data_IF_133198182265
#
_entry.id   IF_133198182265
#
_cell.length_a   1.000
_cell.length_b   1.000
_cell.length_c   1.000
_cell.angle_alpha   90.00
_cell.angle_beta   90.00
_cell.angle_gamma   90.00
#
_symmetry.space_group_name_H-M   'P 1'
#
loop_
_entity.id
_entity.type
_entity.pdbx_description
1 polymer ?
#
# COMPACT_ATOMS: atom_id res chain seq x y z
N UNK A 1 38.97 -24.03 69.17
CA UNK A 1 39.06 -23.52 68.04
C UNK A 1 39.04 -24.16 66.85
N UNK A 2 38.34 -23.61 65.99
CA UNK A 2 37.17 -23.32 65.10
C UNK A 2 36.60 -24.10 64.26
N UNK A 3 35.27 -23.92 64.22
CA UNK A 3 34.85 -24.58 63.22
C UNK A 3 34.35 -23.61 62.30
N UNK A 4 34.62 -23.91 60.49
CA UNK A 4 34.62 -23.84 59.61
C UNK A 4 32.71 -22.98 58.97
N UNK A 5 32.29 -21.56 58.92
CA UNK A 5 31.26 -21.13 58.25
C UNK A 5 31.20 -21.32 57.05
N UNK A 6 29.58 -21.26 56.28
CA UNK A 6 29.25 -22.01 55.34
C UNK A 6 29.04 -20.32 54.27
N UNK A 7 29.99 -21.11 52.75
CA UNK A 7 29.40 -20.26 51.81
C UNK A 7 28.46 -19.88 51.56
N UNK A 8 28.10 -18.80 51.05
CA UNK A 8 26.61 -18.33 50.75
C UNK A 8 26.51 -18.70 48.80
N UNK A 9 25.17 -19.75 49.17
CA UNK A 9 24.48 -20.54 48.04
C UNK A 9 24.19 -19.71 47.04
N UNK A 10 24.75 -19.58 45.57
CA UNK A 10 23.76 -18.95 44.53
C UNK A 10 22.21 -18.72 44.48
N UNK A 11 21.89 -17.40 44.54
CA UNK A 11 20.23 -17.72 43.91
C UNK A 11 20.25 -16.66 42.63
N UNK A 12 20.70 -18.10 41.56
CA UNK A 12 20.20 -17.77 40.42
C UNK A 12 18.65 -16.92 40.49
N UNK A 13 18.34 -15.66 39.90
CA UNK A 13 17.59 -14.99 39.45
C UNK A 13 16.61 -15.55 37.94
N UNK A 14 15.68 -16.34 38.23
CA UNK A 14 15.15 -17.11 37.27
C UNK A 14 14.70 -16.09 35.74
N UNK A 15 15.99 -16.07 34.71
CA UNK A 15 15.47 -15.66 33.31
C UNK A 15 14.12 -16.14 33.35
N UNK A 16 12.68 -16.01 33.35
CA UNK A 16 11.46 -16.68 32.32
C UNK A 16 12.46 -15.70 31.10
N UNK A 17 12.82 -16.38 30.04
CA UNK A 17 13.30 -16.45 28.75
C UNK A 17 11.35 -16.49 28.51
N UNK A 18 10.89 -14.89 28.38
CA UNK A 18 9.57 -14.72 27.47
C UNK A 18 10.70 -14.90 26.13
N UNK A 19 11.04 -16.07 25.38
CA UNK A 19 10.60 -15.61 24.04
C UNK A 19 9.79 -14.58 23.36
N UNK A 20 10.61 -12.75 23.21
CA UNK A 20 9.39 -11.95 22.39
C UNK A 20 9.65 -13.19 20.97
N UNK A 21 7.89 -14.08 20.90
CA UNK A 21 7.75 -14.03 19.38
C UNK A 21 7.15 -12.60 19.24
N UNK A 22 8.84 -12.28 18.06
CA UNK A 22 8.96 -11.85 17.05
C UNK A 22 8.16 -12.42 15.98
N UNK A 23 6.74 -11.80 15.87
CA UNK A 23 5.93 -11.89 14.72
C UNK A 23 7.01 -10.96 13.89
N UNK A 24 7.56 -11.70 13.21
CA UNK A 24 8.20 -10.78 11.60
C UNK A 24 6.80 -10.86 11.06
N UNK A 25 6.28 -9.68 10.73
CA UNK A 25 5.25 -9.83 9.52
C UNK A 25 5.92 -9.90 8.03
N UNK A 26 5.38 -10.35 7.10
CA UNK A 26 5.33 -11.19 6.41
C UNK A 26 5.41 -10.28 5.33
N UNK A 27 6.35 -9.93 4.24
CA UNK A 27 5.97 -9.35 2.96
C UNK A 27 4.74 -10.13 2.23
N UNK A 28 3.45 -9.28 1.63
CA UNK A 28 2.49 -9.69 1.27
C UNK A 28 2.29 -10.83 0.42
N UNK A 29 1.81 -11.72 0.25
CA UNK A 29 1.73 -13.33 -0.77
C UNK A 29 2.06 -12.50 -2.15
N UNK A 30 1.38 -11.40 -2.53
CA UNK A 30 1.88 -10.82 -3.74
C UNK A 30 3.66 -10.09 -4.07
N UNK A 31 3.71 -9.75 -2.92
CA UNK A 31 4.98 -9.38 -2.40
C UNK A 31 6.20 -10.77 -2.16
N UNK A 32 6.21 -11.43 -1.52
CA UNK A 32 6.29 -12.99 -1.77
C UNK A 32 6.90 -13.70 -3.11
N UNK A 33 5.65 -13.31 -4.41
CA UNK A 33 5.69 -13.97 -5.44
C UNK A 33 6.59 -13.02 -6.47
N UNK A 34 7.38 -12.02 -6.23
CA UNK A 34 8.28 -11.72 -6.98
C UNK A 34 8.07 -11.17 -8.60
N UNK A 35 6.62 -10.63 -8.60
CA UNK A 35 6.12 -10.16 -10.26
C UNK A 35 6.46 -8.38 -9.60
N UNK A 36 6.72 -8.21 -11.07
CA UNK A 36 7.09 -6.95 -10.85
C UNK A 36 6.16 -6.21 -11.14
N UNK A 37 6.20 -4.00 -10.34
CA UNK A 37 5.14 -3.41 -10.10
C UNK A 37 5.46 -3.08 -11.11
N UNK A 38 4.01 -2.67 -12.42
CA UNK A 38 4.31 -1.56 -13.84
C UNK A 38 4.03 -0.26 -13.12
N UNK A 39 5.05 0.56 -13.20
CA UNK A 39 4.84 2.34 -13.02
C UNK A 39 4.04 2.62 -14.16
N UNK A 40 3.40 3.97 -14.35
CA UNK A 40 2.65 4.78 -14.73
C UNK A 40 3.69 5.25 -15.75
N UNK A 41 3.51 6.32 -16.60
CA UNK A 41 4.66 7.33 -17.19
C UNK A 41 4.08 8.49 -16.30
N UNK A 42 5.39 9.20 -16.04
CA UNK A 42 5.49 10.64 -14.61
C UNK A 42 4.32 11.32 -14.90
N UNK A 43 3.69 11.24 -13.66
CA UNK A 43 2.76 12.18 -12.87
C UNK A 43 3.03 13.69 -13.06
N UNK A 44 2.16 14.46 -13.51
CA UNK A 44 2.33 16.10 -12.65
C UNK A 44 1.71 16.31 -11.47
N UNK A 45 1.75 17.38 -11.47
CA UNK A 45 1.42 17.73 -9.89
C UNK A 45 -0.29 18.20 -9.98
N UNK A 46 -0.81 18.43 -11.12
CA UNK A 46 -2.33 18.60 -11.17
C UNK A 46 -2.87 17.08 -11.33
N UNK A 47 -2.02 15.95 -11.60
CA UNK A 47 -2.77 14.69 -11.60
C UNK A 47 -2.74 13.98 -10.36
N UNK A 48 -2.48 15.11 -9.11
CA UNK A 48 -1.96 14.27 -7.68
C UNK A 48 -3.38 14.53 -7.03
N UNK A 49 -3.63 13.53 -6.47
CA UNK A 49 -4.91 13.40 -5.11
C UNK A 49 -4.93 12.87 -3.88
N UNK A 50 -4.87 13.92 -3.07
CA UNK A 50 -4.73 13.48 -1.82
C UNK A 50 -5.51 12.17 -1.25
N UNK A 51 -6.03 11.60 -1.71
CA UNK A 51 -6.84 10.05 -1.25
C UNK A 51 -6.26 8.85 -2.04
N UNK A 52 -4.76 9.46 -2.62
CA UNK A 52 -4.33 7.92 -3.52
C UNK A 52 -3.04 7.81 -3.23
N UNK A 53 -2.32 6.63 -3.29
CA UNK A 53 -1.10 6.11 -3.15
C UNK A 53 -0.20 6.44 -4.33
N UNK A 54 1.07 6.79 -4.24
CA UNK A 54 1.87 7.23 -5.56
C UNK A 54 3.50 6.50 -5.15
N UNK A 55 3.80 6.07 -6.19
CA UNK A 55 5.29 5.76 -5.99
C UNK A 55 6.33 6.69 -6.19
N UNK A 56 7.16 7.00 -5.46
CA UNK A 56 8.09 8.47 -5.58
C UNK A 56 9.54 7.20 -6.27
N UNK A 57 9.34 7.36 -7.71
CA UNK A 57 10.85 6.64 -8.25
C UNK A 57 11.77 7.35 -9.11
N UNK A 58 13.11 7.20 -8.48
CA UNK A 58 14.55 7.78 -8.62
C UNK A 58 14.70 7.53 -10.28
N UNK A 59 15.69 8.17 -11.02
CA UNK A 59 15.97 8.48 -12.86
C UNK A 59 16.72 6.57 -12.69
N UNK A 60 16.80 5.86 -12.12
CA UNK A 60 17.33 4.12 -11.96
C UNK A 60 16.54 3.95 -11.84
N UNK A 61 14.93 4.13 -11.36
CA UNK A 61 13.39 3.43 -11.44
C UNK A 61 13.57 2.35 -9.79
N UNK A 62 14.28 2.83 -8.91
CA UNK A 62 14.38 2.73 -7.82
C UNK A 62 13.33 3.08 -6.74
N UNK A 63 12.26 2.59 -5.63
CA UNK A 63 11.41 3.63 -5.46
C UNK A 63 11.66 4.04 -3.87
N UNK A 64 11.64 5.08 -3.29
CA UNK A 64 10.99 5.05 -1.99
C UNK A 64 10.41 4.29 -1.08
N UNK A 65 10.75 3.66 0.08
CA UNK A 65 9.92 2.76 0.93
C UNK A 65 10.63 2.80 1.92
N UNK A 66 9.82 2.52 3.11
CA UNK A 66 10.25 1.80 4.35
C UNK A 66 11.06 0.66 4.59
N UNK A 67 12.42 0.88 5.06
CA UNK A 67 13.34 -0.22 5.10
C UNK A 67 12.80 -1.16 6.43
N UNK A 68 12.66 -2.27 6.27
CA UNK A 68 12.58 -3.82 6.86
C UNK A 68 10.61 -3.62 7.46
N UNK A 69 9.99 -2.84 6.86
CA UNK A 69 8.57 -3.17 7.33
C UNK A 69 7.66 -2.42 8.10
N UNK A 70 8.18 -2.62 9.45
CA UNK A 70 7.82 -2.26 10.53
C UNK A 70 7.30 -1.23 10.85
N UNK A 71 5.70 -0.78 10.61
CA UNK A 71 4.66 0.80 10.78
C UNK A 71 3.69 0.69 11.71
N UNK A 72 3.48 -0.46 12.26
CA UNK A 72 2.15 -0.62 13.34
C UNK A 72 2.62 -0.36 14.98
N UNK A 73 1.95 0.67 15.29
CA UNK A 73 1.72 0.73 16.71
C UNK A 73 2.91 0.87 18.06
N UNK A 74 4.39 1.07 17.10
CA UNK A 74 5.01 2.05 18.21
C UNK A 74 6.37 2.09 17.13
N UNK A 75 6.72 1.40 16.76
CA UNK A 75 8.00 1.75 15.56
C UNK A 75 8.51 2.39 14.53
N UNK A 76 9.60 3.41 14.71
CA UNK A 76 9.84 4.39 13.94
C UNK A 76 10.70 3.40 12.61
N UNK A 77 11.08 3.76 11.60
CA UNK A 77 11.56 2.91 10.41
C UNK A 77 12.73 3.73 9.32
N UNK A 78 13.97 3.78 9.02
CA UNK A 78 14.33 4.25 8.31
C UNK A 78 13.95 4.72 6.80
N UNK A 79 14.18 5.59 6.39
CA UNK A 79 14.04 5.60 5.12
C UNK A 79 14.58 5.38 4.10
N UNK A 80 14.52 4.77 2.44
CA UNK A 80 15.22 3.68 2.26
C UNK A 80 14.82 3.45 0.57
N UNK A 81 15.67 3.66 -0.20
CA UNK A 81 15.33 3.34 -1.87
C UNK A 81 15.90 2.14 -2.17
N UNK A 82 14.53 1.20 -2.87
CA UNK A 82 14.37 -0.31 -2.56
C UNK A 82 14.49 0.12 -4.26
N UNK A 83 14.91 -1.02 -5.20
CA UNK A 83 14.60 -1.73 -6.35
C UNK A 83 13.64 -2.10 -6.52
N UNK A 84 13.27 -1.67 -7.35
CA UNK A 84 10.95 -2.23 -7.76
C UNK A 84 10.93 -3.11 -7.58
N UNK A 85 11.95 -4.42 -8.47
CA UNK A 85 11.85 -5.60 -8.50
C UNK A 85 11.98 -6.21 -6.89
N UNK A 86 12.64 -5.58 -5.94
CA UNK A 86 13.21 -6.12 -4.57
C UNK A 86 11.75 -5.80 -4.02
N UNK A 87 10.38 -6.23 -4.49
CA UNK A 87 9.35 -5.63 -3.77
C UNK A 87 8.79 -6.33 -2.43
N UNK A 88 9.81 -7.03 -2.11
CA UNK A 88 9.90 -8.17 -0.83
C UNK A 88 10.38 -6.87 0.22
N UNK A 89 10.71 -5.82 -0.12
CA UNK A 89 10.81 -4.60 0.71
C UNK A 89 8.88 -3.57 0.55
N UNK A 90 8.59 -3.68 1.65
CA UNK A 90 7.52 -3.11 1.69
C UNK A 90 6.79 -1.96 1.30
N UNK A 91 6.57 -1.75 0.00
CA UNK A 91 6.25 -0.64 -0.86
C UNK A 91 4.93 -0.56 -0.99
N UNK A 92 4.57 0.24 0.23
CA UNK A 92 3.11 0.98 0.24
C UNK A 92 2.71 1.98 -0.36
N UNK A 93 3.67 2.80 -1.11
CA UNK A 93 3.79 3.80 -1.56
C UNK A 93 3.66 5.25 -0.84
N UNK A 94 3.28 6.85 -1.16
CA UNK A 94 3.34 7.79 -0.27
C UNK A 94 2.16 7.90 -0.79
N UNK A 95 1.49 9.54 0.36
CA UNK A 95 0.54 10.12 -0.10
C UNK A 95 0.99 11.19 0.62
N UNK A 96 0.10 12.76 -0.10
CA UNK A 96 0.23 13.68 -0.04
C UNK A 96 -0.53 14.33 0.64
N UNK A 97 -0.20 15.29 1.78
CA UNK A 97 -1.64 15.91 2.46
C UNK A 97 -2.28 16.94 1.45
N UNK A 98 -1.27 17.12 -0.02
CA UNK A 98 -1.60 18.52 -0.84
C UNK A 98 -0.91 18.25 -1.68
N UNK A 99 -1.25 18.84 -3.44
CA UNK A 99 0.06 18.71 -4.23
C UNK A 99 1.18 19.57 -3.76
N UNK A 100 2.61 19.26 -3.59
CA UNK A 100 3.46 19.20 -3.33
C UNK A 100 4.54 20.19 -4.12
N UNK A 101 3.43 21.58 -4.02
CA UNK A 101 4.11 22.72 -4.69
C UNK A 101 4.80 23.84 -3.60
N UNK A 102 5.63 24.46 -4.29
CA UNK A 102 6.58 25.92 -3.57
C UNK A 102 5.54 26.72 -2.28
N UNK A 103 4.40 26.94 -2.92
CA UNK A 103 3.34 27.64 -2.40
C UNK A 103 2.69 26.94 -1.36
N UNK A 104 2.35 25.80 -1.83
CA UNK A 104 1.17 24.77 -0.52
C UNK A 104 2.56 23.63 -0.66
N UNK A 105 3.60 23.34 0.36
CA UNK A 105 4.65 22.42 0.55
C UNK A 105 3.35 21.11 1.79
N UNK A 106 3.92 19.99 0.87
CA UNK A 106 3.30 18.84 1.65
C UNK A 106 3.63 17.93 2.56
N UNK A 107 2.64 17.81 3.34
CA UNK A 107 3.71 16.83 4.37
C UNK A 107 3.51 15.04 3.77
N UNK A 108 4.89 14.24 3.43
CA UNK A 108 4.65 12.84 2.62
C UNK A 108 4.79 11.71 3.73
N UNK A 109 3.35 11.06 3.54
CA UNK A 109 3.16 9.78 4.39
C UNK A 109 3.22 8.23 3.67
N UNK A 110 3.44 7.78 4.60
CA UNK A 110 2.82 6.76 3.85
C UNK A 110 1.73 6.20 3.13
N UNK A 111 1.26 5.31 2.30
CA UNK A 111 0.37 4.77 1.84
C UNK A 111 -0.75 4.21 2.59
N UNK A 112 -1.66 4.08 2.53
CA UNK A 112 -3.08 3.39 3.06
C UNK A 112 -2.47 1.98 3.03
N UNK A 113 -2.61 1.41 4.40
CA UNK A 113 -3.61 1.41 5.63
C UNK A 113 -2.64 2.84 6.04
N UNK A 114 -1.46 2.96 6.04
CA UNK A 114 -0.22 3.32 6.83
C UNK A 114 -0.17 5.51 6.61
N UNK A 115 -1.39 5.87 6.30
CA UNK A 115 -1.46 7.33 6.26
C UNK A 115 -1.82 8.24 7.60
N UNK A 116 -1.11 7.35 8.41
CA UNK A 116 -0.73 7.75 9.59
C UNK A 116 0.38 8.22 10.42
N UNK A 117 1.77 7.49 9.41
CA UNK A 117 3.02 7.23 9.35
C UNK A 117 3.65 8.70 8.28
N UNK A 118 4.67 9.45 9.02
CA UNK A 118 5.19 10.31 8.57
C UNK A 118 6.73 10.05 7.87
N UNK A 119 7.32 10.84 6.98
CA UNK A 119 8.85 11.55 6.35
C UNK A 119 8.99 12.32 7.27
N UNK A 120 10.01 11.54 8.27
CA UNK A 120 10.26 12.30 9.41
C UNK A 120 12.10 12.82 9.08
N UNK A 121 12.62 13.71 9.92
CA UNK A 121 14.58 13.61 10.00
C UNK A 121 14.40 13.48 11.53
N UNK A 122 15.70 12.97 12.09
CA UNK A 122 16.23 12.70 13.34
C UNK A 122 16.81 13.78 14.10
N UNK A 123 16.59 15.20 13.20
CA UNK A 123 17.21 16.24 14.04
C UNK A 123 16.46 17.50 14.02
N UNK A 124 16.71 18.40 14.12
CA UNK A 124 16.43 20.01 13.65
C UNK A 124 17.41 20.91 12.38
N UNK A 125 16.22 21.08 11.61
CA UNK A 125 16.79 21.71 10.52
C UNK A 125 17.05 23.14 10.59
N UNK A 126 18.04 23.75 10.38
CA UNK A 126 18.56 22.95 8.64
C UNK A 126 20.38 22.84 9.74
N UNK A 127 20.57 21.52 10.16
CA UNK A 127 21.55 20.73 10.08
C UNK A 127 22.11 20.06 8.21
N UNK A 128 23.69 19.97 8.12
CA UNK A 128 23.99 19.31 6.88
C UNK A 128 23.41 18.39 6.72
N UNK A 129 23.33 17.23 7.06
CA UNK A 129 23.02 15.68 7.39
C UNK A 129 22.21 15.02 8.55
N UNK A 130 20.83 14.79 7.91
CA UNK A 130 19.86 13.67 9.30
C UNK A 130 19.25 13.03 8.23
N UNK A 131 19.00 11.97 8.99
CA UNK A 131 18.85 10.69 8.69
C UNK A 131 16.96 10.90 8.70
N UNK A 132 16.32 10.45 7.60
CA UNK A 132 14.76 10.39 7.30
C UNK A 132 14.38 9.01 7.91
N UNK A 133 13.21 8.96 8.27
CA UNK A 133 12.63 8.12 9.17
C UNK A 133 10.85 8.18 8.50
N UNK A 134 10.56 7.14 8.45
CA UNK A 134 8.88 6.75 8.90
C UNK A 134 8.94 6.73 10.09
N UNK A 135 7.43 7.56 10.52
CA UNK A 135 7.16 7.46 12.46
C UNK A 135 5.66 7.82 12.35
N UNK A 136 4.94 7.65 13.11
CA UNK A 136 3.40 8.16 13.56
C UNK A 136 3.84 9.39 14.25
N UNK A 137 2.59 9.64 14.52
CA UNK A 137 2.30 10.99 15.24
C UNK A 137 3.05 11.77 17.19
N UNK A 138 3.45 11.10 17.26
CA UNK A 138 4.40 11.00 18.91
C UNK A 138 5.65 11.56 18.19
N UNK A 139 6.51 11.18 17.00
CA UNK A 139 7.63 11.73 16.56
C UNK A 139 7.24 13.08 16.03
N UNK A 140 6.05 13.94 16.37
CA UNK A 140 5.89 15.08 15.41
C UNK A 140 6.13 15.84 17.16
N UNK A 141 7.46 16.27 17.16
CA UNK A 141 7.82 17.13 18.06
C UNK A 141 8.82 18.25 17.70
N UNK A 142 9.30 19.27 18.83
CA UNK A 142 10.47 20.32 18.72
C UNK A 142 11.56 19.52 17.74
N UNK A 143 12.34 18.79 18.38
CA UNK A 143 13.13 18.10 18.15
C UNK A 143 13.38 17.45 17.02
N UNK A 144 12.41 16.76 16.23
CA UNK A 144 12.17 15.89 14.93
C UNK A 144 10.49 17.01 13.82
N UNK A 145 11.04 18.10 13.72
CA UNK A 145 10.15 18.58 12.68
C UNK A 145 9.43 17.90 11.78
N UNK A 146 7.64 17.91 11.36
CA UNK A 146 7.29 17.40 10.25
C UNK A 146 7.82 18.23 9.29
N UNK A 147 8.63 17.00 8.16
CA UNK A 147 9.32 17.86 7.03
C UNK A 147 7.92 18.24 6.12
N UNK A 148 7.75 19.27 5.58
CA UNK A 148 7.32 19.74 4.66
C UNK A 148 8.07 19.57 3.43
N UNK A 149 7.64 19.44 2.37
CA UNK A 149 8.11 19.35 1.00
C UNK A 149 7.49 20.32 -0.17
N UNK A 150 7.96 20.26 -0.59
CA UNK A 150 7.70 20.74 -2.40
C UNK A 150 8.11 20.04 -3.37
N UNK A 151 7.86 20.03 -4.57
CA UNK A 151 8.76 19.17 -5.95
C UNK A 151 9.41 20.31 -6.55
N UNK A 152 10.60 20.54 -6.08
CA UNK A 152 11.33 21.63 -7.31
C UNK A 152 11.23 21.67 -8.56
N UNK A 153 11.71 22.10 -9.52
CA UNK A 153 11.95 22.43 -10.75
C UNK A 153 13.11 21.57 -11.54
N UNK A 154 13.90 20.80 -10.63
CA UNK A 154 14.39 20.03 -10.64
C UNK A 154 13.98 18.39 -10.50
N UNK A 155 12.96 18.33 -10.14
CA UNK A 155 12.14 17.06 -9.37
C UNK A 155 12.66 16.86 -8.04
N UNK A 156 13.57 17.53 -7.38
CA UNK A 156 13.45 17.10 -6.16
C UNK A 156 12.81 17.51 -4.88
N UNK A 157 12.10 16.54 -4.29
CA UNK A 157 11.62 17.39 -3.13
C UNK A 157 12.38 18.09 -2.30
N UNK A 158 12.26 19.27 -2.02
CA UNK A 158 12.86 20.09 -1.46
C UNK A 158 12.24 20.73 -0.22
N UNK A 159 12.79 20.75 1.10
CA UNK A 159 12.23 20.80 2.38
C UNK A 159 11.31 22.39 1.81
N UNK A 160 10.19 23.09 2.83
CA UNK A 160 9.98 24.03 2.23
C UNK A 160 10.32 25.65 2.74
N UNK A 161 11.32 25.30 2.82
CA UNK A 161 13.03 26.75 3.23
C UNK A 161 13.19 26.74 1.78
N UNK A 162 13.12 25.66 0.69
CA UNK A 162 14.44 25.59 0.39
C UNK A 162 15.90 24.83 0.04
N UNK A 163 16.24 24.96 1.30
CA UNK A 163 17.48 24.91 1.43
C UNK A 163 17.73 23.16 1.99
N UNK A 164 17.22 22.24 2.09
CA UNK A 164 17.40 20.98 2.40
C UNK A 164 16.37 19.82 1.14
N UNK A 165 17.28 18.99 0.95
CA UNK A 165 16.42 18.13 0.02
C UNK A 165 16.53 16.55 0.64
N UNK A 166 15.75 15.50 0.17
CA UNK A 166 16.12 14.35 0.39
C UNK A 166 17.77 13.82 -0.13
N UNK A 167 18.45 13.25 0.05
CA UNK A 167 19.88 12.48 -0.69
C UNK A 167 19.72 11.15 -0.15
N UNK A 168 20.50 10.41 -0.73
CA UNK A 168 20.88 8.82 0.09
C UNK A 168 22.34 8.70 -0.57
N UNK A 169 22.25 7.78 0.44
CA UNK A 169 23.85 7.15 0.51
C UNK A 169 23.84 5.53 1.03
N UNK A 170 24.58 4.39 -0.02
CA UNK A 170 24.21 3.24 0.01
C UNK A 170 22.69 3.09 0.10
N UNK A 171 21.90 3.51 -0.46
CA UNK A 171 20.55 3.07 -0.76
C UNK A 171 19.62 3.77 0.67
N UNK A 172 20.26 4.15 1.99
CA UNK A 172 19.70 5.03 3.07
C UNK A 172 19.05 6.61 2.48
N UNK A 173 17.95 6.77 2.90
CA UNK A 173 17.43 7.74 2.96
C UNK A 173 18.32 8.82 3.95
N UNK A 174 18.42 10.24 3.69
CA UNK A 174 19.11 11.55 4.36
C UNK A 174 18.21 12.69 4.03
N UNK A 175 18.34 13.61 4.80
CA UNK A 175 18.27 14.92 4.57
C UNK A 175 19.49 15.90 4.31
N UNK A 176 19.95 16.60 3.70
CA UNK A 176 20.86 17.03 2.91
C UNK A 176 20.83 18.25 2.28
N UNK A 177 21.80 19.47 3.00
CA UNK A 177 22.04 20.71 2.10
C UNK A 177 22.47 20.70 0.81
N UNK A 178 21.57 21.05 0.06
CA UNK A 178 21.03 21.24 -1.57
C UNK A 178 22.49 21.69 -2.14
N UNK A 179 23.52 22.30 -1.65
CA UNK A 179 24.76 23.07 -1.47
C UNK A 179 25.89 22.08 -1.55
N UNK A 180 25.97 20.90 -0.37
CA UNK A 180 26.83 20.39 0.04
C UNK A 180 26.42 19.07 -0.56
N UNK A 181 25.54 18.33 -0.83
CA UNK A 181 24.82 16.73 -1.17
C UNK A 181 24.02 17.04 -2.79
N UNK A 182 23.82 16.28 -2.92
CA UNK A 182 23.56 15.50 -4.33
C UNK A 182 22.01 15.06 -4.13
N UNK A 183 20.74 16.03 -4.56
CA UNK A 183 19.41 15.85 -3.90
C UNK A 183 19.01 14.47 -4.45
N UNK A 184 18.53 13.33 -4.29
CA UNK A 184 17.47 12.50 -5.35
C UNK A 184 16.43 13.21 -6.18
N UNK A 185 16.41 13.44 -7.65
CA UNK A 185 15.23 13.53 -8.49
C UNK A 185 14.74 12.19 -8.62
N UNK A 186 13.47 12.66 -8.12
CA UNK A 186 12.00 11.33 -8.13
C UNK A 186 11.18 12.37 -9.49
N UNK A 187 10.72 11.35 -10.09
CA UNK A 187 9.31 11.22 -10.78
C UNK A 187 8.00 10.54 -9.76
N UNK A 188 7.24 11.08 -9.63
CA UNK A 188 5.79 10.60 -9.50
C UNK A 188 5.08 9.48 -10.26
N UNK A 189 4.97 8.14 -9.56
CA UNK A 189 4.13 6.70 -10.58
C UNK A 189 3.01 7.03 -9.60
N UNK A 190 1.70 6.41 -10.61
CA UNK A 190 1.11 5.36 -10.06
C UNK A 190 1.64 4.11 -10.32
N UNK A 191 1.20 2.66 -10.08
CA UNK A 191 1.32 1.47 -9.87
C UNK A 191 0.38 0.56 -10.41
N UNK A 192 0.26 -0.35 -11.19
CA UNK A 192 -0.36 -0.96 -11.98
C UNK A 192 0.14 -2.99 -11.84
N UNK A 193 -0.60 -3.90 -11.53
CA UNK A 193 -0.98 -5.02 -11.44
C UNK A 193 -0.79 -5.78 -13.07
N UNK A 194 -0.21 -6.37 -13.87
CA UNK A 194 -0.91 -6.82 -15.16
C UNK A 194 -1.74 -7.85 -14.30
N UNK A 195 -2.88 -8.08 -15.36
CA UNK A 195 -4.43 -9.18 -15.21
C UNK A 195 -3.83 -10.51 -14.61
N UNK A 196 -2.21 -11.58 -15.36
CA UNK A 196 -1.62 -13.00 -15.25
C UNK A 196 -1.41 -12.47 -13.60
N UNK A 197 -1.04 -11.24 -13.34
CA UNK A 197 -0.31 -10.91 -11.93
C UNK A 197 -1.62 -11.58 -10.93
N UNK A 198 -2.64 -10.61 -10.84
CA UNK A 198 -3.53 -10.90 -10.05
C UNK A 198 -4.40 -12.53 -10.14
N UNK A 199 -4.20 -12.73 -11.41
CA UNK A 199 -4.47 -14.11 -11.40
C UNK A 199 -3.64 -15.27 -10.47
N UNK A 200 -2.27 -14.95 -10.58
CA UNK A 200 -1.85 -15.80 -9.61
C UNK A 200 -1.82 -15.31 -8.43
N UNK A 201 -1.82 -13.84 -7.54
CA UNK A 201 -2.25 -13.73 -6.29
C UNK A 201 -3.51 -14.07 -5.84
N UNK A 202 -4.76 -14.61 -6.93
CA UNK A 202 -5.73 -15.35 -6.74
C UNK A 202 -5.20 -17.09 -6.13
N UNK A 203 -4.19 -17.69 -7.42
CA UNK A 203 -3.74 -18.95 -6.87
C UNK A 203 -3.12 -18.69 -5.52
N UNK A 204 -2.39 -17.93 -5.25
CA UNK A 204 -1.72 -18.51 -3.93
C UNK A 204 -2.34 -17.76 -2.78
N UNK A 205 -3.50 -17.04 -2.94
CA UNK A 205 -4.42 -17.17 -2.04
C UNK A 205 -5.05 -17.95 -1.42
N UNK A 206 -5.52 -19.18 -2.48
CA UNK A 206 -6.10 -20.21 -2.18
C UNK A 206 -5.22 -21.51 -2.89
N UNK A 207 -4.25 -21.51 -2.65
CA UNK A 207 -3.48 -22.56 -3.43
C UNK A 207 -3.95 -24.06 -3.67
N UNK A 208 -4.97 -24.35 -2.94
CA UNK A 208 -5.35 -26.13 -3.25
C UNK A 208 -7.03 -26.12 -4.10
N UNK A 209 -7.32 -24.72 -4.60
CA UNK A 209 -8.41 -24.68 -5.65
C UNK A 209 -7.94 -24.24 -7.46
N UNK A 210 -8.37 -24.57 -8.11
CA UNK A 210 -7.92 -24.64 -9.30
C UNK A 210 -9.21 -24.09 -10.10
N UNK A 211 -8.88 -22.82 -10.27
CA UNK A 211 -9.76 -21.58 -10.93
C UNK A 211 -10.22 -22.18 -12.69
N UNK A 212 -11.45 -22.55 -12.86
CA UNK A 212 -11.69 -22.11 -13.95
C UNK A 212 -11.50 -21.25 -14.71
N UNK A 213 -10.78 -21.13 -15.77
CA UNK A 213 -10.33 -19.90 -16.38
C UNK A 213 -11.30 -19.86 -17.40
N UNK A 214 -12.08 -19.05 -17.74
CA UNK A 214 -12.63 -19.11 -19.09
C UNK A 214 -11.55 -18.01 -19.55
N UNK A 215 -11.08 -18.73 -20.83
CA UNK A 215 -9.95 -18.26 -21.68
C UNK A 215 -10.64 -17.48 -22.92
N UNK A 216 -11.00 -16.26 -22.09
CA UNK A 216 -11.22 -14.77 -22.58
C UNK A 216 -10.07 -14.44 -22.70
N UNK A 217 -9.83 -14.15 -23.70
CA UNK A 217 -8.39 -13.65 -24.20
C UNK A 217 -8.37 -12.52 -23.81
N UNK A 218 -8.37 -12.31 -22.77
CA UNK A 218 -7.59 -11.07 -21.67
C UNK A 218 -6.21 -10.73 -22.11
N UNK A 219 -6.44 -9.34 -23.06
CA UNK A 219 -4.72 -9.06 -23.09
C UNK A 219 -4.18 -8.73 -21.77
N UNK A 220 -2.73 -8.83 -22.06
CA UNK A 220 -1.71 -8.41 -20.98
C UNK A 220 -1.96 -6.68 -20.62
N UNK A 221 -3.08 -6.31 -20.47
CA UNK A 221 -3.68 -5.43 -20.13
C UNK A 221 -3.32 -4.62 -18.46
N UNK A 222 -3.30 -3.80 -17.77
CA UNK A 222 -2.60 -3.30 -16.46
C UNK A 222 -3.70 -2.95 -15.86
N UNK A 223 -4.09 -3.26 -14.43
CA UNK A 223 -4.98 -2.62 -13.26
C UNK A 223 -4.24 -2.00 -12.62
N UNK A 224 -4.95 -1.12 -11.97
CA UNK A 224 -3.99 0.01 -11.12
C UNK A 224 -5.18 -0.72 -10.03
N UNK A 225 -4.09 -0.65 -8.74
CA UNK A 225 -4.32 -1.26 -7.36
C UNK A 225 -5.50 0.07 -6.69
N UNK A 226 -6.15 -0.31 -6.12
CA UNK A 226 -6.95 0.52 -4.78
C UNK A 226 -7.25 -0.38 -3.63
N UNK A 227 -7.07 0.97 -2.89
CA UNK A 227 -7.55 1.06 -1.50
C UNK A 227 -8.80 0.51 -1.18
N UNK A 228 -9.00 0.27 -0.51
CA UNK A 228 -10.47 0.30 0.59
C UNK A 228 -11.19 1.52 0.89
N UNK A 229 -10.63 2.63 0.40
CA UNK A 229 -11.25 3.63 0.75
C UNK A 229 -11.75 4.54 -0.46
N UNK A 230 -10.98 4.27 -1.32
CA UNK A 230 -11.17 3.94 -2.98
C UNK A 230 -12.62 2.89 -3.00
N UNK A 231 -12.14 2.17 -2.87
CA UNK A 231 -13.55 1.07 -2.71
C UNK A 231 -14.66 1.22 -2.48
N UNK A 232 -14.78 1.94 -1.13
CA UNK A 232 -15.70 2.09 0.04
C UNK A 232 -16.56 3.16 -0.89
N UNK A 233 -15.93 4.47 -1.34
CA UNK A 233 -16.32 5.74 -1.73
C UNK A 233 -17.02 5.25 -3.11
N UNK A 234 -16.61 3.88 -4.23
CA UNK A 234 -17.36 3.60 -5.52
C UNK A 234 -18.73 2.93 -5.01
N UNK A 235 -18.21 2.47 -3.62
CA UNK A 235 -19.92 1.25 -3.35
C UNK A 235 -20.99 2.22 -2.81
N UNK A 236 -20.77 3.59 -1.64
CA UNK A 236 -21.53 4.50 -1.63
C UNK A 236 -21.91 5.23 -2.76
N UNK A 237 -20.84 5.51 -3.92
CA UNK A 237 -21.91 6.32 -5.07
C UNK A 237 -22.62 4.97 -6.18
N UNK A 238 -22.32 3.81 -5.66
CA UNK A 238 -22.85 2.48 -6.71
C UNK A 238 -24.39 2.78 -5.82
N UNK A 239 -24.42 2.53 -4.48
CA UNK A 239 -25.69 2.40 -4.07
C UNK A 239 -27.05 3.56 -3.98
N UNK A 240 -25.66 4.81 -3.79
CA UNK A 240 -26.72 6.22 -3.80
C UNK A 240 -27.51 6.10 -5.06
N UNK A 241 -26.51 5.53 -6.31
CA UNK A 241 -27.28 5.52 -7.53
C UNK A 241 -28.20 4.70 -8.16
N UNK A 242 -28.55 3.75 -7.29
CA UNK A 242 -29.11 2.47 -7.06
C UNK A 242 -30.40 2.43 -6.19
N UNK A 243 -31.23 2.26 -6.50
CA UNK A 243 -32.50 1.64 -5.33
C UNK A 243 -32.73 0.03 -5.42
N UNK A 244 -32.13 -0.39 -6.07
CA UNK A 244 -32.15 -2.39 -6.05
C UNK A 244 -31.87 -2.79 -4.83
N UNK A 245 -33.10 -3.57 -4.69
CA UNK A 245 -33.05 -4.57 -3.27
C UNK A 245 -32.70 -6.08 -3.91
N UNK A 246 -32.39 -6.95 -3.09
CA UNK A 246 -31.89 -8.49 -2.97
C UNK A 246 -33.75 -8.75 -3.27
N UNK A 247 -34.00 -9.58 -4.38
CA UNK A 247 -35.02 -10.33 -5.20
C UNK A 247 -34.50 -11.77 -5.39
N UNK A 248 -35.22 -13.28 -4.74
CA UNK A 248 -34.86 -14.10 -5.77
C UNK A 248 -35.33 -14.66 -6.83
N UNK A 249 -33.96 -15.15 -7.58
CA UNK A 249 -34.14 -15.47 -9.46
C UNK A 249 -34.42 -13.97 -10.26
N UNK A 250 -34.37 -12.67 -9.22
CA UNK A 250 -34.33 -11.69 -10.46
C UNK A 250 -33.17 -10.53 -10.14
N UNK A 251 -32.69 -10.21 -8.51
CA UNK A 251 -31.52 -9.26 -8.29
C UNK A 251 -31.06 -10.11 -7.42
N UNK A 252 -29.97 -11.15 -7.97
CA UNK A 252 -29.32 -11.86 -6.66
C UNK A 252 -27.55 -11.24 -6.56
N UNK A 253 -27.02 -12.36 -5.87
CA UNK A 253 -25.10 -12.32 -5.73
C UNK A 253 -24.74 -11.70 -6.87
N UNK A 254 -24.94 -12.56 -7.96
CA UNK A 254 -24.35 -12.00 -9.32
C UNK A 254 -25.12 -11.03 -9.84
N UNK A 255 -26.00 -10.71 -9.76
CA UNK A 255 -26.36 -9.48 -10.41
C UNK A 255 -25.79 -7.98 -9.64
N UNK A 256 -25.61 -8.43 -8.74
CA UNK A 256 -25.06 -7.14 -7.40
C UNK A 256 -23.86 -7.24 -8.09
N UNK A 257 -22.96 -8.40 -8.26
CA UNK A 257 -21.76 -8.03 -8.50
C UNK A 257 -21.59 -8.02 -10.05
N UNK A 258 -22.15 -7.96 -10.85
CA UNK A 258 -21.97 -7.30 -12.20
C UNK A 258 -22.19 -6.30 -12.31
N UNK A 259 -23.23 -5.84 -11.36
CA UNK A 259 -23.82 -4.31 -11.61
C UNK A 259 -22.57 -3.50 -10.48
N UNK A 260 -21.91 -3.68 -9.81
CA UNK A 260 -20.68 -3.06 -9.41
C UNK A 260 -19.34 -3.10 -9.45
N UNK A 261 -19.39 -4.32 -10.48
CA UNK A 261 -18.32 -4.31 -11.37
C UNK A 261 -17.94 -3.19 -12.47
N UNK A 262 -19.93 -3.52 -13.18
CA UNK A 262 -19.55 -2.20 -14.04
C UNK A 262 -19.56 -0.56 -13.64
N UNK A 263 -20.07 -0.54 -12.21
CA UNK A 263 -19.97 0.84 -11.88
C UNK A 263 -18.60 1.38 -11.33
N UNK A 264 -17.87 0.47 -11.00
CA UNK A 264 -15.90 0.92 -10.84
C UNK A 264 -15.55 0.74 -12.01
N UNK A 265 -15.83 0.24 -13.21
CA UNK A 265 -15.17 0.59 -14.34
C UNK A 265 -16.10 1.99 -14.59
N UNK A 266 -17.08 2.00 -15.10
CA UNK A 266 -17.09 3.70 -14.97
C UNK A 266 -17.27 4.55 -14.52
N UNK A 267 -16.57 4.16 -13.26
CA UNK A 267 -15.39 5.13 -12.09
C UNK A 267 -14.30 4.92 -12.89
N UNK A 268 -13.97 4.18 -13.08
CA UNK A 268 -12.35 4.38 -13.66
C UNK A 268 -12.17 4.89 -14.51
N UNK A 269 -13.09 4.89 -15.88
CA UNK A 269 -13.46 5.78 -17.10
C UNK A 269 -13.51 6.91 -16.81
N UNK A 270 -14.14 7.45 -16.00
CA UNK A 270 -13.86 9.07 -15.66
C UNK A 270 -13.21 9.06 -15.10
N UNK A 271 -11.86 8.71 -13.66
CA UNK A 271 -10.99 9.21 -12.93
C UNK A 271 -10.15 9.04 -14.67
N UNK A 272 -9.90 8.03 -15.31
CA UNK A 272 -9.29 8.47 -16.53
C UNK A 272 -8.85 9.79 -17.51
N UNK A 273 -10.20 9.97 -17.04
CA UNK A 273 -10.54 11.14 -17.92
C UNK A 273 -9.91 12.47 -16.77
N UNK A 274 -10.43 13.04 -15.78
CA UNK A 274 -9.66 13.36 -15.08
C UNK A 274 -8.32 13.94 -14.79
N UNK A 275 -7.62 12.18 -14.95
CA UNK A 275 -6.12 12.32 -14.29
C UNK A 275 -5.24 11.98 -15.90
N UNK A 276 -5.98 11.94 -17.24
CA UNK A 276 -5.61 11.75 -18.40
C UNK A 276 -4.38 10.50 -18.24
N UNK A 277 -5.34 9.53 -17.54
CA UNK A 277 -4.77 8.01 -17.35
C UNK A 277 -5.07 7.16 -17.84
N UNK A 278 -5.11 6.40 -18.49
CA UNK A 278 -5.79 5.00 -19.04
C UNK A 278 -5.35 3.97 -18.45
N UNK A 279 -6.35 3.46 -17.67
CA UNK A 279 -6.28 2.34 -16.82
C UNK A 279 -7.39 1.85 -16.28
N UNK A 280 -7.50 0.71 -16.32
CA UNK A 280 -8.49 -0.34 -15.44
C UNK A 280 -8.10 -0.09 -14.11
N UNK A 281 -9.37 -0.01 -12.83
CA UNK A 281 -8.93 -0.72 -11.98
C UNK A 281 -8.94 -2.07 -11.05
N UNK A 282 -7.98 -2.41 -10.34
CA UNK A 282 -8.09 -4.12 -10.28
C UNK A 282 -9.04 -4.59 -8.74
N UNK A 283 -10.11 -4.37 -10.13
CA UNK A 283 -11.62 -4.92 -9.70
C UNK A 283 -12.30 -5.50 -10.14
N UNK A 284 -12.37 -7.07 -9.09
CA UNK A 284 -13.11 -8.36 -10.59
C UNK A 284 -14.32 -8.80 -9.54
N UNK A 285 -14.61 -9.96 -10.17
CA UNK A 285 -15.57 -10.40 -9.73
C UNK A 285 -15.14 -12.30 -9.41
N UNK A 286 -15.54 -12.94 -8.11
CA UNK A 286 -15.51 -14.07 -7.92
C UNK A 286 -17.10 -14.49 -7.63
N UNK A 287 -16.89 -16.08 -7.97
CA UNK A 287 -17.99 -16.75 -7.90
C UNK A 287 -17.70 -18.12 -6.90
N UNK A 288 -18.12 -18.59 -5.82
CA UNK A 288 -17.97 -19.63 -5.44
C UNK A 288 -18.95 -20.29 -4.93
N UNK A 289 -18.67 -21.90 -4.81
CA UNK A 289 -19.61 -22.81 -3.94
C UNK A 289 -19.71 -23.00 -2.79
N UNK A 290 -20.43 -23.01 -1.88
CA UNK A 290 -20.76 -22.92 -0.38
C UNK A 290 -19.81 -24.28 0.43
N UNK A 291 -19.09 -24.20 1.15
CA UNK A 291 -18.27 -25.58 1.75
C UNK A 291 -19.16 -26.45 2.36
N UNK A 292 -20.37 -25.99 3.07
CA UNK A 292 -20.94 -27.15 3.14
C UNK A 292 -22.40 -27.15 2.84
N UNK A 293 -22.31 -27.13 1.66
CA UNK A 293 -23.36 -27.89 1.08
C UNK A 293 -24.54 -26.69 0.85
N UNK A 294 -24.37 -25.70 0.07
CA UNK A 294 -25.85 -24.53 0.10
C UNK A 294 -25.57 -24.03 -1.12
N UNK A 295 -25.97 -22.93 -1.74
CA UNK A 295 -26.39 -21.94 -3.38
C UNK A 295 -25.10 -21.21 -2.94
N UNK A 296 -24.50 -21.42 -4.52
CA UNK A 296 -23.19 -20.42 -4.72
C UNK A 296 -23.47 -19.01 -4.16
N UNK A 297 -22.25 -18.30 -4.25
CA UNK A 297 -22.21 -16.66 -3.82
C UNK A 297 -21.10 -16.17 -4.66
N UNK A 298 -21.27 -15.15 -5.19
CA UNK A 298 -20.47 -14.01 -6.34
C UNK A 298 -20.65 -12.81 -5.31
N UNK A 299 -19.62 -12.39 -5.26
CA UNK A 299 -18.46 -11.06 -4.79
C UNK A 299 -17.65 -10.59 -5.91
N UNK A 300 -17.82 -9.44 -5.61
CA UNK A 300 -16.38 -8.88 -5.81
C UNK A 300 -15.27 -8.74 -4.81
N UNK A 301 -13.92 -8.94 -5.62
CA UNK A 301 -12.95 -8.87 -5.15
C UNK A 301 -12.18 -7.69 -5.69
N UNK A 302 -10.96 -6.95 -5.16
CA UNK A 302 -9.89 -6.34 -5.66
C UNK A 302 -8.62 -6.11 -5.08
N UNK A 303 -7.57 -5.53 -5.30
CA UNK A 303 -6.21 -5.55 -4.98
C UNK A 303 -5.57 -4.84 -4.78
N UNK A 304 -5.21 -4.80 -3.19
CA UNK A 304 -4.63 -3.56 -2.49
C UNK A 304 -3.64 -2.82 -2.84
N UNK A 305 -3.23 -1.06 -2.59
CA UNK A 305 -1.81 -1.42 -2.69
C UNK A 305 -0.13 -2.17 -1.92
N UNK A 306 -1.08 -2.72 -0.59
CA UNK A 306 -0.03 -3.78 -0.28
C UNK A 306 -0.10 -5.02 -1.06
N UNK A 307 -1.01 -4.93 -2.19
CA UNK A 307 -0.90 -6.23 -2.90
C UNK A 307 -1.97 -7.70 -2.45
N UNK A 308 -2.31 -6.95 -1.46
CA UNK A 308 -3.69 -8.25 -0.89
C UNK A 308 -4.31 -8.30 -1.70
N UNK A 309 -5.41 -9.18 -2.00
CA UNK A 309 -6.49 -9.83 -2.39
C UNK A 309 -7.89 -9.60 -1.42
N UNK A 310 -8.61 -8.71 -1.09
CA UNK A 310 -9.59 -8.34 -0.53
C UNK A 310 -11.41 -8.80 -1.32
N UNK A 311 -11.94 -8.63 -0.82
CA UNK A 311 -13.33 -9.03 -1.22
C UNK A 311 -14.30 -8.04 -0.63
N UNK A 312 -15.32 -7.00 -1.41
CA UNK A 312 -16.28 -6.43 -1.00
C UNK A 312 -17.37 -7.40 -1.21
N UNK A 313 -18.32 -7.08 -0.57
CA UNK A 313 -20.22 -8.10 -0.44
C UNK A 313 -21.13 -6.97 -1.29
N UNK A 314 -20.80 -6.61 -2.17
CA UNK A 314 -21.52 -5.84 -3.09
C UNK A 314 -23.02 -5.28 -2.45
N UNK A 315 -23.62 -6.54 -1.59
CA UNK A 315 -25.44 -6.23 -1.04
C UNK A 315 -25.28 -5.29 0.02
N UNK A 316 -23.55 -5.24 0.77
CA UNK A 316 -23.80 -4.88 1.97
C UNK A 316 -22.76 -3.82 2.29
N UNK A 317 -21.99 -3.65 1.44
CA UNK A 317 -20.24 -3.24 1.48
C UNK A 317 -19.47 -3.29 2.61
N UNK A 318 -19.26 -4.60 3.18
CA UNK A 318 -18.59 -4.65 3.80
C UNK A 318 -17.52 -5.62 3.21
N UNK A 319 -16.06 -5.23 3.33
CA UNK A 319 -14.77 -5.61 3.10
C UNK A 319 -14.45 -6.34 4.46
N UNK A 320 -13.22 -7.79 3.62
CA UNK A 320 -12.78 -8.83 4.14
C UNK A 320 -11.47 -9.37 3.32
N UNK A 321 -10.98 -9.90 3.84
CA UNK A 321 -9.68 -10.70 3.53
C UNK A 321 -10.45 -11.57 2.71
N UNK A 322 -9.77 -11.91 1.61
CA UNK A 322 -10.17 -12.92 0.44
C UNK A 322 -10.14 -14.59 1.15
N UNK A 323 -8.73 -14.65 1.39
CA UNK A 323 -8.21 -15.79 1.92
C UNK A 323 -9.45 -16.25 3.16
N UNK A 324 -10.51 -15.24 4.08
CA UNK A 324 -11.20 -15.93 5.25
C UNK A 324 -12.43 -15.96 4.35
N UNK A 325 -12.82 -15.77 3.19
CA UNK A 325 -14.37 -15.71 2.96
C UNK A 325 -14.37 -17.61 2.83
N UNK A 326 -16.28 -17.35 3.27
CA UNK A 326 -16.83 -18.40 3.83
C UNK A 326 -17.16 -19.78 2.38
N UNK A 327 -17.28 -19.58 1.12
CA UNK A 327 -17.05 -20.19 -0.14
C UNK A 327 -15.76 -20.32 -0.71
N UNK A 328 -15.97 -21.70 -1.44
CA UNK A 328 -15.04 -21.98 -2.29
C UNK A 328 -14.94 -21.28 -3.08
N UNK A 329 -14.05 -20.42 -3.82
CA UNK A 329 -13.77 -19.55 -4.91
C UNK A 329 -13.91 -21.18 -6.23
N UNK A 330 -14.60 -20.60 -7.23
CA UNK A 330 -14.55 -21.21 -8.49
C UNK A 330 -14.64 -20.99 -9.54
N UNK A 331 -14.43 -19.45 -9.98
CA UNK A 331 -14.08 -18.74 -11.15
C UNK A 331 -14.22 -17.64 -10.54
N UNK A 332 -13.29 -16.55 -11.30
CA UNK A 332 -12.58 -15.31 -11.72
C UNK A 332 -12.82 -14.44 -12.68
N UNK A 333 -13.14 -12.98 -12.80
CA UNK A 333 -13.37 -12.26 -13.49
C UNK A 333 -12.89 -10.96 -13.62
N UNK A 334 -11.65 -10.44 -13.99
CA UNK A 334 -11.27 -9.13 -13.88
C UNK A 334 -11.65 -8.33 -15.15
#
# INVERSE_FOLDING_TARGET
>A
MQKPEPGQAERAPCETLQEKHETKEEPSIFQSLGRPLILSEPLTLEQLDANRAYLLADSQGRILAAKNGKTESSDWNWAQMVDKEEHRNWIFGVTFSSPPTQESPSTILLGWPYNHVWLHSNGTLPASWQWAFWGGEKYSNSSTPDLRFYLASDNSLTTSDGTMALCEDDGDVYIGSKTSYTPIRFTIHTFFLANPAIFALGQATWPDISFSQVNVQLANYECELVDENKINSIYKNFRSSTSVSYKNDIFECDDFSFAFKAYASLQAYKDSQALKLQRAYAVGILFGASKTGGDGHAVNFFVNYSGELKIIEPQNGKISDAARWDYTPTFMII
#
